data_IF_969478924550
#
_entry.id   IF_969478924550
#
_cell.length_a   1.000
_cell.length_b   1.000
_cell.length_c   1.000
_cell.angle_alpha   90.00
_cell.angle_beta   90.00
_cell.angle_gamma   90.00
#
_symmetry.space_group_name_H-M   'P 1'
#
loop_
_entity.id
_entity.type
_entity.pdbx_description
1 polymer ?
#
# COMPACT_ATOMS: atom_id res chain seq x y z
N UNK A 1 -20.36 -1.81 1.91
CA UNK A 1 -20.64 -2.88 1.80
C UNK A 1 -22.53 -1.86 1.62
N UNK A 2 -23.32 -2.75 0.59
CA UNK A 2 -24.36 -2.32 0.11
C UNK A 2 -25.46 -3.39 -0.23
N UNK A 3 -26.52 -2.88 0.62
CA UNK A 3 -27.86 -3.83 0.45
C UNK A 3 -28.25 -4.35 -0.73
N UNK A 4 -29.04 -5.16 -0.86
CA UNK A 4 -28.99 -6.25 -2.17
C UNK A 4 -27.85 -6.86 -2.64
N UNK A 5 -26.78 -6.49 -2.49
CA UNK A 5 -25.59 -6.84 -3.34
C UNK A 5 -25.26 -8.69 -3.06
N UNK A 6 -25.18 -9.10 -3.82
CA UNK A 6 -24.86 -10.91 -3.91
C UNK A 6 -23.01 -10.94 -3.29
N UNK A 7 -22.49 -10.91 -2.51
CA UNK A 7 -21.35 -11.21 -2.40
C UNK A 7 -20.62 -12.85 -2.19
N UNK A 8 -19.57 -12.79 -3.08
CA UNK A 8 -19.13 -14.10 -2.89
C UNK A 8 -18.74 -14.85 -1.83
N UNK A 9 -18.44 -16.22 -1.56
CA UNK A 9 -17.67 -16.86 -0.13
C UNK A 9 -16.51 -17.18 -0.70
N UNK A 10 -15.42 -16.61 0.64
CA UNK A 10 -14.16 -16.60 0.41
C UNK A 10 -14.46 -17.94 0.71
N UNK A 11 -13.15 -18.85 -0.19
CA UNK A 11 -12.76 -20.40 -0.10
C UNK A 11 -10.97 -20.43 0.16
N UNK A 12 -10.49 -21.33 0.93
CA UNK A 12 -9.28 -21.56 1.06
C UNK A 12 -8.85 -21.91 0.01
N UNK A 13 -9.23 -23.43 -0.87
CA UNK A 13 -9.21 -24.18 -1.72
C UNK A 13 -8.91 -23.61 -3.06
N UNK A 14 -9.81 -22.39 -2.96
CA UNK A 14 -9.54 -21.52 -4.53
C UNK A 14 -8.64 -20.36 -4.67
N UNK A 15 -7.85 -20.05 -5.52
CA UNK A 15 -7.13 -18.84 -5.63
C UNK A 15 -8.27 -18.06 -5.85
N UNK A 16 -8.65 -17.12 -4.92
CA UNK A 16 -9.89 -15.80 -4.86
C UNK A 16 -8.97 -13.96 -5.40
N UNK A 17 -7.79 -14.72 -5.46
CA UNK A 17 -6.89 -13.36 -5.97
C UNK A 17 -6.92 -13.08 -7.70
N UNK A 18 -8.14 -13.38 -8.15
CA UNK A 18 -7.96 -13.03 -9.74
C UNK A 18 -8.00 -11.24 -9.82
N UNK A 19 -7.48 -10.75 -10.88
CA UNK A 19 -7.39 -9.66 -10.68
C UNK A 19 -7.62 -9.08 -12.60
N UNK A 20 -8.20 -7.90 -12.42
CA UNK A 20 -8.26 -7.22 -13.88
C UNK A 20 -7.31 -6.72 -14.91
N UNK A 21 -7.11 -6.29 -15.43
CA UNK A 21 -6.36 -5.15 -16.14
C UNK A 21 -5.45 -4.59 -15.63
N UNK A 22 -6.79 -3.61 -14.89
CA UNK A 22 -6.18 -2.81 -13.60
C UNK A 22 -5.75 -3.23 -12.29
N UNK A 23 -5.25 -4.90 -12.11
CA UNK A 23 -5.03 -4.69 -11.00
C UNK A 23 -5.90 -4.91 -9.78
N UNK A 24 -7.46 -4.81 -9.86
CA UNK A 24 -8.34 -4.79 -9.55
C UNK A 24 -8.69 -5.90 -8.87
N UNK A 25 -9.60 -6.48 -7.73
CA UNK A 25 -10.39 -7.93 -7.64
C UNK A 25 -11.16 -8.10 -8.39
N UNK A 26 -11.33 -9.78 -8.89
CA UNK A 26 -12.38 -9.73 -10.04
C UNK A 26 -13.61 -9.83 -8.78
N UNK A 27 -13.45 -10.36 -7.81
CA UNK A 27 -14.13 -11.25 -6.53
C UNK A 27 -14.59 -10.44 -5.40
N UNK A 28 -15.64 -9.91 -5.47
CA UNK A 28 -16.16 -9.10 -4.01
C UNK A 28 -16.55 -10.16 -2.41
N UNK A 29 -15.36 -10.63 -2.54
CA UNK A 29 -15.38 -11.77 -1.18
C UNK A 29 -15.58 -10.82 0.01
N UNK A 30 -14.80 -9.45 0.24
CA UNK A 30 -14.82 -8.69 1.21
C UNK A 30 -15.41 -7.28 1.06
N UNK A 31 -15.80 -6.45 2.59
CA UNK A 31 -16.89 -5.58 2.83
C UNK A 31 -16.31 -4.50 3.82
N UNK A 32 -16.22 -3.41 3.44
CA UNK A 32 -15.96 -2.27 4.32
C UNK A 32 -17.34 -1.73 4.71
N UNK A 33 -17.63 -1.70 6.00
CA UNK A 33 -18.87 -0.98 6.47
C UNK A 33 -18.71 0.56 6.87
N UNK A 34 -19.98 1.43 7.44
CA UNK A 34 -20.16 2.33 8.09
C UNK A 34 -19.02 2.94 8.90
N UNK A 35 -18.86 1.60 9.56
CA UNK A 35 -17.69 2.47 10.78
C UNK A 35 -16.49 2.24 10.31
N UNK A 36 -16.03 1.69 9.00
CA UNK A 36 -14.60 1.66 8.42
C UNK A 36 -14.29 0.09 9.23
N UNK A 37 -14.78 -0.73 9.37
CA UNK A 37 -14.67 -1.90 9.69
C UNK A 37 -14.48 -2.80 8.40
N UNK A 38 -13.39 -3.80 8.25
CA UNK A 38 -13.38 -4.64 7.10
C UNK A 38 -13.66 -6.32 7.40
N UNK A 39 -14.85 -6.76 6.68
CA UNK A 39 -15.49 -8.29 6.82
C UNK A 39 -14.97 -9.10 5.50
N UNK A 40 -15.11 -10.21 5.83
CA UNK A 40 -14.83 -11.26 4.56
C UNK A 40 -16.08 -12.35 4.94
N UNK A 41 -16.46 -12.34 3.38
CA UNK A 41 -17.75 -13.03 3.58
C UNK A 41 -17.19 -14.96 3.52
N UNK A 42 -17.92 -15.13 4.55
CA UNK A 42 -17.41 -17.06 4.78
C UNK A 42 -18.54 -17.74 3.95
N UNK A 43 -19.75 -17.33 4.08
CA UNK A 43 -21.20 -17.61 3.31
C UNK A 43 -22.20 -16.70 2.89
N UNK A 44 -22.51 -17.04 1.44
CA UNK A 44 -23.73 -15.71 0.82
C UNK A 44 -25.22 -16.68 1.07
N UNK A 45 -25.46 -17.16 1.74
CA UNK A 45 -26.83 -18.22 2.14
C UNK A 45 -27.23 -18.12 0.47
N UNK A 46 -26.30 -19.28 0.23
CA UNK A 46 -26.42 -20.25 -1.25
C UNK A 46 -26.88 -19.00 -2.59
N UNK A 47 -26.00 -17.74 -2.66
CA UNK A 47 -26.22 -16.55 -3.39
C UNK A 47 -27.28 -15.53 -3.16
N UNK A 48 -28.01 -15.76 -2.24
CA UNK A 48 -28.83 -14.78 -1.86
C UNK A 48 -28.31 -13.26 -1.06
N UNK A 49 -28.85 -12.04 -1.89
CA UNK A 49 -29.01 -11.10 -1.45
C UNK A 49 -28.33 -10.60 0.09
N UNK A 50 -27.51 -10.09 0.06
CA UNK A 50 -27.27 -9.57 1.81
C UNK A 50 -28.10 -8.17 1.71
N UNK A 51 -28.75 -8.21 3.04
CA UNK A 51 -29.74 -7.17 3.00
C UNK A 51 -28.96 -6.86 5.15
N UNK A 52 -28.32 -7.64 6.12
CA UNK A 52 -28.21 -7.10 7.13
C UNK A 52 -26.47 -6.97 6.83
N UNK A 53 -26.20 -5.25 7.28
CA UNK A 53 -24.14 -4.95 7.70
C UNK A 53 -24.07 -5.77 8.13
N UNK A 54 -22.92 -5.94 7.86
CA UNK A 54 -21.87 -6.86 9.27
C UNK A 54 -21.54 -5.91 9.90
N UNK A 55 -21.50 -5.85 11.53
CA UNK A 55 -21.18 -4.75 12.36
C UNK A 55 -20.82 -5.37 13.56
N UNK A 56 -19.32 -5.22 13.71
CA UNK A 56 -18.88 -5.81 15.06
C UNK A 56 -19.33 -4.27 16.02
N UNK A 57 -19.64 -5.12 17.32
CA UNK A 57 -20.58 -3.81 18.18
C UNK A 57 -18.72 -3.61 19.16
N UNK A 58 -18.83 -2.53 19.42
CA UNK A 58 -17.75 -1.82 20.57
C UNK A 58 -18.26 -2.86 21.61
N UNK A 59 -16.86 -3.26 21.96
CA UNK A 59 -16.50 -3.74 23.27
C UNK A 59 -16.82 -5.54 23.18
N UNK A 60 -17.07 -5.96 21.94
CA UNK A 60 -16.71 -7.07 21.79
C UNK A 60 -15.71 -7.72 21.72
N UNK A 61 -15.02 -8.55 23.03
CA UNK A 61 -13.66 -8.95 22.98
C UNK A 61 -13.25 -10.02 22.66
N UNK A 62 -13.93 -10.87 21.87
CA UNK A 62 -13.71 -11.92 21.02
C UNK A 62 -14.30 -11.70 19.70
N UNK A 63 -13.27 -11.16 18.74
CA UNK A 63 -13.39 -10.61 17.29
C UNK A 63 -12.92 -11.91 16.48
N UNK A 64 -13.03 -12.73 16.99
CA UNK A 64 -12.07 -14.14 15.85
C UNK A 64 -13.77 -14.93 15.80
N UNK A 65 -14.80 -14.50 16.42
CA UNK A 65 -16.17 -14.84 16.13
C UNK A 65 -16.25 -14.74 14.56
N UNK A 66 -17.07 -15.60 13.94
CA UNK A 66 -17.75 -15.86 12.88
C UNK A 66 -19.40 -15.30 13.22
N UNK A 67 -19.56 -14.08 12.15
CA UNK A 67 -20.86 -12.90 12.75
C UNK A 67 -21.73 -13.84 12.07
N UNK A 68 -23.14 -14.36 12.36
CA UNK A 68 -24.08 -15.01 11.91
C UNK A 68 -24.93 -13.88 11.47
N UNK A 69 -25.71 -14.14 10.83
CA UNK A 69 -26.05 -12.19 10.14
C UNK A 69 -27.86 -13.12 9.89
N UNK A 70 -28.84 -12.07 10.08
CA UNK A 70 -30.46 -12.99 9.99
C UNK A 70 -30.78 -12.91 8.37
N UNK A 71 -29.76 -12.36 7.27
CA UNK A 71 -29.75 -12.39 5.73
C UNK A 71 -29.20 -13.99 5.83
N UNK A 72 -28.55 -14.90 6.87
CA UNK A 72 -28.38 -16.15 6.29
C UNK A 72 -26.62 -15.92 6.05
N UNK A 73 -26.13 -14.84 5.34
CA UNK A 73 -24.65 -14.47 5.46
C UNK A 73 -24.06 -14.98 6.61
N UNK A 74 -22.59 -15.40 6.77
CA UNK A 74 -21.56 -15.69 7.37
C UNK A 74 -20.09 -14.93 7.14
N UNK A 75 -19.80 -13.43 8.26
CA UNK A 75 -19.09 -13.22 8.10
C UNK A 75 -17.76 -12.80 9.34
N UNK A 76 -16.64 -13.02 8.74
CA UNK A 76 -15.36 -12.57 10.11
C UNK A 76 -14.71 -11.00 9.80
N UNK A 77 -14.54 -10.72 10.70
CA UNK A 77 -13.85 -9.21 10.78
C UNK A 77 -12.41 -9.53 10.46
N UNK A 78 -11.58 -8.95 10.04
CA UNK A 78 -10.23 -8.22 9.46
C UNK A 78 -9.74 -7.42 10.05
N UNK A 79 -9.78 -6.36 10.06
CA UNK A 79 -9.72 -5.09 10.50
C UNK A 79 -10.48 -3.67 10.46
N UNK A 80 -10.00 -2.97 11.09
CA UNK A 80 -10.44 -1.25 10.65
C UNK A 80 -9.60 -0.70 10.31
N UNK A 81 -9.86 0.22 9.52
CA UNK A 81 -8.91 0.84 8.78
C UNK A 81 -8.75 2.68 10.15
N UNK A 82 -7.50 2.70 10.47
CA UNK A 82 -7.34 3.81 10.88
C UNK A 82 -7.72 5.16 9.98
N UNK A 83 -8.00 6.01 10.81
CA UNK A 83 -8.32 7.31 10.93
C UNK A 83 -7.70 8.33 10.03
N UNK A 84 -5.97 8.10 10.53
CA UNK A 84 -5.11 8.74 9.70
C UNK A 84 -4.63 8.21 8.23
N UNK A 85 -4.58 6.94 8.33
CA UNK A 85 -4.67 5.94 7.24
C UNK A 85 -5.76 6.52 6.35
N UNK A 86 -7.29 6.76 6.71
CA UNK A 86 -8.13 6.88 5.84
C UNK A 86 -8.01 7.80 5.20
N UNK A 87 -7.43 9.44 6.13
CA UNK A 87 -7.28 10.80 5.36
C UNK A 87 -6.36 10.93 4.24
N UNK A 88 -5.30 9.96 4.89
CA UNK A 88 -4.20 10.34 3.75
C UNK A 88 -4.30 9.25 2.46
N UNK A 89 -5.20 7.95 2.66
CA UNK A 89 -5.27 7.49 1.51
C UNK A 89 -6.43 6.84 0.71
N UNK A 90 -7.13 6.83 1.42
CA UNK A 90 -8.78 6.49 1.32
C UNK A 90 -9.41 7.09 -0.15
N UNK A 91 -9.63 6.79 -0.96
CA UNK A 91 -10.66 7.27 -1.71
C UNK A 91 -11.50 6.33 -2.69
N UNK A 92 -12.06 6.47 -3.74
CA UNK A 92 -13.26 6.17 -4.77
C UNK A 92 -12.69 4.33 -5.15
N UNK A 93 -11.31 4.60 -4.85
CA UNK A 93 -10.53 3.45 -5.54
C UNK A 93 -9.65 2.51 -4.78
N UNK A 94 -9.32 3.20 -3.56
CA UNK A 94 -7.81 2.08 -2.68
C UNK A 94 -8.94 2.76 -1.34
N UNK A 95 -8.31 1.83 -1.03
CA UNK A 95 -8.59 0.86 0.45
C UNK A 95 -7.16 1.01 0.93
N UNK A 96 -6.80 1.59 1.87
CA UNK A 96 -5.73 1.50 2.68
C UNK A 96 -5.38 0.19 3.94
N UNK A 97 -4.66 -0.60 3.86
CA UNK A 97 -4.04 -1.43 4.74
C UNK A 97 -3.25 -0.69 5.55
N UNK A 98 -2.72 -0.60 6.68
CA UNK A 98 -1.17 -0.87 7.81
C UNK A 98 0.19 -2.16 7.32
N UNK A 99 0.59 -1.67 7.03
CA UNK A 99 1.87 -2.63 6.45
C UNK A 99 2.71 -2.46 7.93
N UNK A 100 3.69 -3.61 8.28
CA UNK A 100 4.30 -4.16 9.33
C UNK A 100 4.00 -3.19 10.50
N UNK A 101 3.22 -2.37 10.20
CA UNK A 101 2.49 -2.21 12.44
C UNK A 101 2.20 -3.74 12.48
N UNK A 102 3.03 -4.27 13.69
CA UNK A 102 2.31 -5.10 14.53
C UNK A 102 1.51 -4.54 15.59
N UNK A 103 0.17 -4.07 14.52
CA UNK A 103 -1.16 -3.93 15.70
C UNK A 103 -1.49 -4.82 16.21
N UNK A 104 -1.29 -4.85 17.43
CA UNK A 104 -1.38 -5.63 18.15
C UNK A 104 -3.31 -5.86 17.85
N UNK A 105 -3.40 -6.79 16.70
CA UNK A 105 -4.96 -7.16 16.60
C UNK A 105 -4.91 -8.19 17.72
N UNK A 106 -6.08 -7.58 18.64
CA UNK A 106 -6.54 -8.13 19.48
C UNK A 106 -7.17 -9.85 19.34
N UNK A 107 -7.02 -10.05 18.30
CA UNK A 107 -7.13 -11.22 17.67
C UNK A 107 -6.02 -12.21 17.98
N UNK A 108 -5.40 -12.47 19.55
CA UNK A 108 -4.49 -13.69 19.97
C UNK A 108 -4.84 -14.71 18.94
N UNK A 109 -3.75 -15.57 18.24
CA UNK A 109 -3.99 -16.31 16.85
C UNK A 109 -4.81 -17.45 18.14
N UNK A 110 -5.68 -17.34 17.46
CA UNK A 110 -6.54 -18.83 18.25
C UNK A 110 -5.89 -19.95 16.80
N UNK A 111 -5.12 -20.04 17.69
CA UNK A 111 -4.15 -21.46 17.04
C UNK A 111 -4.18 -21.51 14.87
N UNK A 112 -2.99 -21.83 14.80
CA UNK A 112 -3.49 -21.95 13.56
C UNK A 112 -4.18 -23.02 12.74
N UNK A 113 -4.95 -22.69 11.50
CA UNK A 113 -6.07 -23.00 11.16
C UNK A 113 -6.97 -23.54 11.90
N UNK A 114 -8.40 -22.88 12.51
CA UNK A 114 -9.54 -22.70 13.12
C UNK A 114 -10.77 -22.83 12.16
N UNK A 115 -11.84 -23.65 12.34
CA UNK A 115 -13.00 -24.02 11.60
C UNK A 115 -14.07 -22.75 11.85
N UNK A 116 -13.72 -21.78 10.67
CA UNK A 116 -14.15 -20.55 10.90
C UNK A 116 -16.02 -20.61 10.42
N UNK A 117 -16.25 -21.38 9.67
CA UNK A 117 -17.70 -21.60 9.11
C UNK A 117 -17.59 -22.95 8.51
N UNK A 118 -18.86 -23.24 8.12
CA UNK A 118 -19.37 -24.53 7.50
C UNK A 118 -20.45 -24.36 6.71
N UNK A 119 -20.09 -24.69 5.00
CA UNK A 119 -21.05 -24.53 4.24
C UNK A 119 -21.11 -25.53 3.32
N UNK A 120 -23.06 -25.67 3.77
CA UNK A 120 -23.39 -26.77 3.19
C UNK A 120 -23.26 -26.86 1.85
N UNK A 121 -23.26 -27.79 0.61
CA UNK A 121 -22.91 -27.76 -0.28
C UNK A 121 -24.24 -28.91 -1.17
N UNK A 122 -24.76 -29.74 -0.23
CA UNK A 122 -25.59 -30.36 -0.51
C UNK A 122 -26.83 -30.95 0.61
N UNK A 123 -27.59 -30.12 1.01
CA UNK A 123 -28.45 -30.43 1.67
C UNK A 123 -28.76 -32.06 2.18
N UNK A 124 -28.83 -32.78 1.62
CA UNK A 124 -29.06 -34.48 1.69
C UNK A 124 -30.63 -34.59 1.89
N UNK A 125 -31.06 -35.51 2.16
CA UNK A 125 -32.53 -35.70 2.91
C UNK A 125 -32.81 -36.82 4.05
N UNK A 126 -33.75 -37.36 4.87
CA UNK A 126 -33.75 -37.79 5.83
C UNK A 126 -33.61 -37.40 7.68
N UNK A 127 -33.23 -36.24 7.34
CA UNK A 127 -32.54 -35.26 8.59
C UNK A 127 -34.36 -35.24 9.61
N UNK A 128 -33.96 -35.44 10.88
CA UNK A 128 -35.17 -34.91 11.57
C UNK A 128 -35.17 -33.15 11.84
N UNK A 129 -36.23 -33.01 11.26
CA UNK A 129 -36.18 -31.54 11.78
C UNK A 129 -36.42 -30.92 13.42
N UNK A 130 -35.39 -29.56 13.75
CA UNK A 130 -35.15 -29.72 14.69
C UNK A 130 -33.62 -28.73 15.45
N UNK A 131 -33.46 -28.30 15.75
CA UNK A 131 -32.36 -27.09 15.88
C UNK A 131 -30.65 -28.06 16.64
N UNK A 132 -30.77 -29.51 17.12
CA UNK A 132 -29.67 -29.63 18.12
C UNK A 132 -29.53 -31.56 17.99
N UNK A 133 -29.79 -31.92 17.27
CA UNK A 133 -30.00 -33.50 17.34
C UNK A 133 -29.09 -34.13 16.03
N UNK A 134 -28.83 -33.16 14.81
CA UNK A 134 -28.17 -33.71 14.61
C UNK A 134 -26.55 -33.05 14.60
N UNK A 135 -26.14 -34.53 14.64
CA UNK A 135 -24.44 -34.28 15.10
C UNK A 135 -23.42 -34.32 13.59
N UNK A 136 -22.52 -33.42 13.58
CA UNK A 136 -21.14 -32.67 12.99
C UNK A 136 -20.67 -33.04 13.05
N UNK A 137 -20.08 -34.40 12.22
CA UNK A 137 -18.53 -35.45 12.42
C UNK A 137 -17.58 -34.64 11.81
N UNK A 138 -16.48 -33.71 12.37
CA UNK A 138 -15.27 -33.48 12.21
C UNK A 138 -14.01 -33.78 12.46
N UNK A 139 -13.44 -34.47 11.10
CA UNK A 139 -12.00 -35.13 11.16
C UNK A 139 -11.14 -34.41 9.96
N UNK A 140 -9.98 -34.34 11.03
CA UNK A 140 -8.91 -33.84 10.23
C UNK A 140 -7.31 -33.90 10.55
N UNK A 141 -6.71 -32.93 11.00
CA UNK A 141 -5.21 -32.68 11.87
C UNK A 141 -5.54 -32.35 12.58
N UNK A 142 -6.59 -30.87 12.67
CA UNK A 142 -6.42 -30.02 14.03
C UNK A 142 -7.30 -31.30 14.96
N UNK A 143 -7.61 -30.09 16.39
CA UNK A 143 -8.36 -30.77 16.89
C UNK A 143 -9.58 -30.22 17.97
N UNK A 144 -10.85 -30.13 18.47
CA UNK A 144 -11.41 -28.93 19.31
C UNK A 144 -12.48 -28.76 18.48
N UNK A 145 -12.85 -28.96 17.59
CA UNK A 145 -13.49 -28.20 16.26
C UNK A 145 -15.07 -28.78 17.05
N UNK A 146 -16.10 -28.34 17.01
CA UNK A 146 -17.23 -28.51 17.15
C UNK A 146 -18.36 -27.36 16.67
N UNK A 147 -19.70 -28.27 16.23
CA UNK A 147 -20.67 -27.66 15.09
C UNK A 147 -21.55 -28.37 15.61
N UNK A 148 -23.10 -27.67 15.17
CA UNK A 148 -24.20 -28.86 15.08
C UNK A 148 -24.83 -28.13 13.84
N UNK A 149 -26.12 -28.99 13.37
CA UNK A 149 -26.57 -28.45 11.53
C UNK A 149 -27.92 -28.32 11.96
N UNK A 150 -28.64 -27.43 11.62
CA UNK A 150 -29.87 -26.98 11.64
C UNK A 150 -30.64 -27.60 10.22
N UNK A 151 -31.36 -28.35 11.08
CA UNK A 151 -32.66 -29.18 9.26
C UNK A 151 -33.44 -28.63 9.68
N UNK A 152 -34.25 -28.30 8.29
CA UNK A 152 -35.54 -27.53 7.98
C UNK A 152 -35.95 -29.01 6.61
N UNK A 153 -37.28 -29.26 6.48
CA UNK A 153 -37.80 -29.96 5.54
C UNK A 153 -37.55 -30.64 5.25
N UNK A 154 -36.33 -31.54 6.49
CA UNK A 154 -35.53 -32.90 5.96
C UNK A 154 -34.35 -32.82 5.07
N UNK A 155 -34.32 -31.61 5.29
CA UNK A 155 -32.24 -31.54 4.89
C UNK A 155 -31.73 -30.26 5.69
N UNK A 156 -30.31 -30.55 5.73
CA UNK A 156 -29.73 -29.58 6.82
C UNK A 156 -29.69 -28.35 5.84
N UNK A 157 -29.97 -27.22 6.08
CA UNK A 157 -30.04 -26.33 6.27
C UNK A 157 -28.72 -25.14 6.39
N UNK A 158 -28.31 -25.20 7.56
CA UNK A 158 -26.97 -24.78 7.81
C UNK A 158 -26.50 -25.38 8.49
N UNK A 159 -25.49 -24.95 8.75
CA UNK A 159 -24.52 -25.90 10.06
C UNK A 159 -23.64 -24.62 10.92
N UNK A 160 -24.00 -24.30 12.19
CA UNK A 160 -23.42 -23.66 13.21
C UNK A 160 -21.72 -24.07 13.89
N UNK A 161 -21.12 -23.32 14.12
CA UNK A 161 -19.70 -23.63 14.50
C UNK A 161 -19.33 -22.98 15.94
N UNK A 162 -19.73 -24.39 16.88
CA UNK A 162 -19.66 -23.68 18.11
C UNK A 162 -18.40 -23.85 19.18
N UNK A 163 -17.13 -24.32 18.60
CA UNK A 163 -15.79 -24.36 18.59
C UNK A 163 -15.40 -24.59 17.44
N UNK A 164 -14.67 -23.51 16.89
CA UNK A 164 -13.66 -23.68 15.98
C UNK A 164 -12.32 -24.48 16.22
N UNK A 165 -12.17 -25.04 17.33
CA UNK A 165 -10.86 -25.92 17.11
C UNK A 165 -9.70 -25.03 16.53
N UNK A 166 -8.54 -25.67 16.64
CA UNK A 166 -6.81 -25.37 16.34
C UNK A 166 -6.09 -26.75 15.42
N UNK A 167 -5.19 -25.87 14.96
CA UNK A 167 -4.60 -26.93 14.37
C UNK A 167 -4.80 -27.38 12.88
N UNK A 168 -5.95 -27.22 12.11
CA UNK A 168 -6.45 -27.67 11.05
C UNK A 168 -5.66 -26.78 9.86
N UNK A 169 -5.05 -27.96 8.91
CA UNK A 169 -4.86 -27.88 7.52
C UNK A 169 -5.45 -28.28 7.01
N UNK A 170 -6.64 -28.89 7.01
CA UNK A 170 -7.76 -29.93 6.31
C UNK A 170 -8.87 -30.65 7.44
N UNK A 171 -10.30 -30.30 6.74
CA UNK A 171 -11.20 -30.91 7.86
C UNK A 171 -12.07 -31.36 7.00
N UNK A 172 -12.34 -32.71 7.10
CA UNK A 172 -13.53 -33.66 6.14
C UNK A 172 -14.85 -32.97 7.30
N UNK A 173 -16.17 -33.11 6.84
CA UNK A 173 -17.70 -33.07 7.39
C UNK A 173 -18.04 -33.80 6.75
N UNK A 174 -18.93 -34.46 8.08
CA UNK A 174 -19.70 -35.35 8.01
C UNK A 174 -20.67 -35.18 8.85
N UNK A 175 -22.21 -35.60 7.93
CA UNK A 175 -23.21 -35.32 9.02
C UNK A 175 -24.68 -36.28 8.29
N UNK A 176 -24.66 -37.07 9.68
CA UNK A 176 -25.03 -38.64 9.17
C UNK A 176 -27.19 -38.01 9.60
N UNK A 177 -27.29 -38.34 9.02
CA UNK A 177 -29.08 -38.69 9.67
C UNK A 177 -29.01 -39.80 10.90
N UNK A 178 -29.72 -39.12 11.87
CA UNK A 178 -30.05 -39.70 13.58
C UNK A 178 -31.06 -41.12 12.91
N UNK A 179 -31.41 -41.82 13.54
CA UNK A 179 -32.29 -43.15 13.53
C UNK A 179 -33.03 -43.82 12.47
N UNK A 180 -31.47 -44.25 11.54
CA UNK A 180 -31.33 -45.69 10.67
C UNK A 180 -32.82 -45.11 9.22
N UNK A 181 -32.46 -43.64 8.94
CA UNK A 181 -33.30 -43.04 7.91
C UNK A 181 -32.44 -43.32 6.43
N UNK A 182 -33.15 -44.09 5.33
CA UNK A 182 -32.74 -43.93 4.20
C UNK A 182 -32.63 -43.23 3.71
N UNK A 183 -31.78 -41.96 3.51
CA UNK A 183 -31.98 -40.84 2.96
C UNK A 183 -29.96 -41.09 2.40
N UNK A 184 -30.06 -39.22 1.84
CA UNK A 184 -29.09 -39.08 1.09
C UNK A 184 -28.16 -38.12 2.22
N UNK A 185 -27.03 -38.58 2.45
CA UNK A 185 -26.06 -37.43 3.66
C UNK A 185 -26.30 -36.25 2.79
N UNK A 186 -26.25 -35.19 3.99
CA UNK A 186 -25.67 -34.11 3.91
C UNK A 186 -23.89 -33.85 3.19
N UNK A 187 -23.71 -33.01 2.45
CA UNK A 187 -22.10 -32.67 2.09
C UNK A 187 -22.04 -30.85 2.50
N UNK A 188 -20.97 -30.82 3.02
CA UNK A 188 -20.59 -29.21 3.21
C UNK A 188 -19.07 -29.47 3.37
N UNK A 189 -18.63 -28.05 2.85
CA UNK A 189 -17.11 -27.37 3.21
C UNK A 189 -16.66 -26.91 4.30
N UNK A 190 -15.95 -27.01 5.12
CA UNK A 190 -14.97 -26.47 6.28
C UNK A 190 -14.12 -25.09 5.50
N UNK A 191 -14.37 -24.13 5.99
CA UNK A 191 -13.92 -23.07 5.72
C UNK A 191 -12.46 -22.81 6.97
N UNK A 192 -11.44 -22.78 6.43
CA UNK A 192 -10.46 -22.68 7.79
C UNK A 192 -10.01 -21.38 7.59
N UNK A 193 -8.95 -20.70 8.47
CA UNK A 193 -8.62 -19.25 8.76
C UNK A 193 -7.25 -19.94 8.48
N UNK A 194 -6.41 -18.84 7.53
CA UNK A 194 -5.89 -18.60 7.12
C UNK A 194 -4.48 -18.57 8.68
N UNK A 195 -2.56 -18.78 8.08
CA UNK A 195 -1.45 -19.15 9.15
C UNK A 195 -1.55 -18.02 9.59
N UNK A 196 -1.99 -17.81 11.29
CA UNK A 196 -2.18 -16.90 12.34
C UNK A 196 -3.18 -16.42 12.74
N UNK A 197 -4.67 -17.35 11.92
CA UNK A 197 -5.98 -16.61 12.06
C UNK A 197 -5.78 -15.68 11.33
N UNK A 198 -7.51 -15.17 11.07
CA UNK A 198 -8.36 -13.69 10.21
C UNK A 198 -7.62 -12.40 11.03
N UNK A 199 -7.24 -11.83 10.24
CA UNK A 199 -6.93 -10.32 10.24
C UNK A 199 -5.35 -10.58 11.08
N UNK A 200 -4.61 -11.58 11.02
CA UNK A 200 -3.32 -11.54 11.21
C UNK A 200 -2.22 -11.20 10.21
N UNK A 201 -2.37 -10.85 9.34
CA UNK A 201 -2.00 -10.69 8.23
C UNK A 201 -3.25 -10.10 7.28
N UNK A 202 -3.75 -8.67 7.62
CA UNK A 202 -4.63 -8.29 6.74
C UNK A 202 -4.09 -7.72 5.05
N UNK A 203 -3.29 -7.57 4.95
CA UNK A 203 -2.54 -7.44 3.58
C UNK A 203 -2.32 -8.54 2.47
N UNK A 204 -1.91 -9.81 3.44
CA UNK A 204 -2.18 -10.32 2.55
C UNK A 204 -3.31 -11.38 2.55
N UNK A 205 -4.30 -11.59 3.18
CA UNK A 205 -5.45 -12.17 3.77
C UNK A 205 -6.28 -11.51 2.41
N UNK A 206 -6.40 -9.90 2.54
CA UNK A 206 -6.88 -9.36 1.17
C UNK A 206 -6.62 -8.92 -0.04
N UNK A 207 -5.27 -9.87 -0.36
CA UNK A 207 -4.79 -10.03 -2.16
C UNK A 207 -4.10 -8.52 -1.92
N UNK A 208 -3.25 -7.49 -1.18
CA UNK A 208 -2.71 -6.26 -1.23
C UNK A 208 -1.61 -6.72 -2.33
N UNK A 209 -1.72 -6.39 -3.70
CA UNK A 209 -0.85 -5.71 -4.56
C UNK A 209 -0.43 -4.68 -5.32
N UNK A 210 -0.40 -3.43 -4.45
CA UNK A 210 -0.28 -2.42 -4.33
C UNK A 210 0.12 -1.41 -3.19
N UNK A 211 1.21 -0.69 -3.56
CA UNK A 211 1.80 0.13 -2.42
C UNK A 211 1.92 1.69 -2.62
N UNK A 212 0.97 2.26 -1.57
CA UNK A 212 0.92 4.01 -1.83
C UNK A 212 1.43 4.73 -1.31
N UNK A 213 1.92 5.50 -1.73
CA UNK A 213 2.89 6.93 -0.65
C UNK A 213 1.99 7.70 -0.87
N UNK A 214 1.73 8.63 -0.08
CA UNK A 214 1.47 9.51 0.02
C UNK A 214 2.13 10.92 0.43
N UNK A 215 2.28 12.05 -0.02
CA UNK A 215 3.22 12.97 0.04
C UNK A 215 2.52 14.33 0.21
N UNK A 216 2.38 15.16 1.83
CA UNK A 216 1.97 16.56 1.86
C UNK A 216 3.26 17.51 1.45
N UNK A 217 2.93 18.48 0.13
CA UNK A 217 4.05 19.31 0.32
C UNK A 217 3.83 20.67 0.94
N UNK A 218 4.81 20.53 1.98
CA UNK A 218 4.62 22.10 3.09
C UNK A 218 5.38 23.03 1.95
N UNK A 219 4.77 23.81 1.87
CA UNK A 219 5.64 25.70 1.45
C UNK A 219 7.00 25.67 2.22
N UNK A 220 7.06 25.37 3.43
CA UNK A 220 8.04 26.02 4.45
C UNK A 220 9.01 25.25 4.67
N UNK A 221 9.22 23.71 3.94
CA UNK A 221 10.03 23.05 4.15
C UNK A 221 12.13 23.50 3.74
N UNK A 222 12.88 23.34 4.13
CA UNK A 222 14.01 23.11 3.38
C UNK A 222 14.20 22.66 2.18
N UNK A 223 13.41 22.81 1.23
CA UNK A 223 13.23 22.08 -0.29
C UNK A 223 11.71 22.93 -0.75
N UNK A 224 11.47 23.76 0.02
CA UNK A 224 10.13 24.50 -0.55
C UNK A 224 10.27 24.20 -2.07
N UNK A 225 9.27 23.73 -2.48
CA UNK A 225 8.76 23.51 -4.25
C UNK A 225 8.28 25.14 -4.03
N UNK A 226 8.99 26.16 -4.41
CA UNK A 226 8.42 27.02 -5.31
C UNK A 226 7.12 27.61 -5.62
N UNK A 227 6.55 28.52 -5.23
CA UNK A 227 4.92 29.15 -5.88
C UNK A 227 4.97 29.53 -7.46
N UNK A 228 6.16 29.69 -7.80
CA UNK A 228 6.50 29.60 -9.11
C UNK A 228 7.66 28.55 -9.65
N UNK A 229 6.73 28.02 -10.43
CA UNK A 229 8.27 27.22 -11.26
C UNK A 229 8.32 27.16 -12.54
N UNK A 230 9.22 27.96 -12.85
CA UNK A 230 9.96 28.85 -14.12
C UNK A 230 10.68 27.41 -14.88
N UNK A 231 11.04 26.15 -14.30
CA UNK A 231 11.78 25.04 -14.92
C UNK A 231 10.97 23.60 -15.83
N UNK A 232 11.07 23.18 -16.10
CA UNK A 232 10.26 22.27 -17.26
C UNK A 232 10.79 21.13 -17.89
N UNK A 233 11.91 21.03 -17.33
CA UNK A 233 12.68 19.44 -18.33
C UNK A 233 12.75 18.90 -16.82
N UNK A 234 12.14 17.66 -16.73
CA UNK A 234 12.32 16.56 -15.92
C UNK A 234 13.19 15.41 -16.32
N UNK A 235 13.87 14.64 -16.09
CA UNK A 235 14.77 13.48 -16.89
C UNK A 235 15.14 12.65 -15.87
N UNK A 236 14.84 11.25 -15.70
CA UNK A 236 15.49 10.16 -15.10
C UNK A 236 16.69 9.11 -15.86
N UNK A 237 17.43 9.27 -15.23
CA UNK A 237 18.82 8.73 -15.88
C UNK A 237 18.81 7.23 -14.92
N UNK A 238 19.16 6.27 -15.81
CA UNK A 238 19.27 4.57 -15.22
C UNK A 238 21.35 4.65 -15.21
N UNK A 239 21.32 4.01 -14.37
CA UNK A 239 22.59 3.36 -14.42
C UNK A 239 23.89 4.29 -15.06
N UNK A 240 24.05 5.35 -14.65
CA UNK A 240 24.81 6.77 -14.43
C UNK A 240 26.53 6.31 -14.28
N UNK A 241 27.33 6.67 -14.44
CA UNK A 241 28.54 5.86 -13.90
C UNK A 241 28.82 7.55 -13.42
N UNK A 242 30.48 6.72 -12.55
CA UNK A 242 31.23 7.80 -12.08
C UNK A 242 32.22 8.41 -12.97
N UNK A 243 32.81 9.60 -12.75
CA UNK A 243 33.80 9.86 -13.30
C UNK A 243 35.16 9.11 -13.27
N UNK A 244 35.69 8.13 -12.59
CA UNK A 244 36.45 6.57 -12.81
C UNK A 244 35.77 5.66 -13.92
N UNK A 245 34.37 5.89 -14.43
CA UNK A 245 33.94 4.47 -15.05
C UNK A 245 32.91 3.41 -14.08
N UNK A 246 33.30 3.77 -12.35
CA UNK A 246 32.83 2.73 -11.65
C UNK A 246 31.29 3.23 -11.75
N UNK A 247 30.27 1.71 -11.24
CA UNK A 247 28.94 2.28 -10.64
C UNK A 247 29.01 2.70 -9.29
N UNK A 248 27.89 3.62 -9.29
CA UNK A 248 27.66 4.08 -8.18
C UNK A 248 27.01 3.03 -7.10
N UNK A 249 28.01 3.12 -6.04
CA UNK A 249 27.60 2.39 -4.60
C UNK A 249 27.15 3.18 -3.71
N UNK A 250 27.58 4.58 -2.85
CA UNK A 250 27.03 5.25 -1.94
C UNK A 250 25.49 5.44 -2.21
N UNK A 251 25.19 6.08 -1.44
CA UNK A 251 23.53 7.25 -1.30
C UNK A 251 24.04 8.89 -1.71
N UNK A 252 24.92 9.20 -1.34
CA UNK A 252 25.03 10.32 -1.29
C UNK A 252 26.48 10.81 -2.74
N UNK A 253 26.08 11.75 -3.85
CA UNK A 253 26.71 12.02 -4.96
C UNK A 253 26.69 13.83 -4.66
N UNK A 254 27.60 14.42 -5.52
CA UNK A 254 27.15 15.58 -6.10
C UNK A 254 26.78 15.08 -7.41
N UNK A 255 25.74 15.69 -7.87
CA UNK A 255 24.98 16.06 -8.90
C UNK A 255 25.77 17.47 -9.89
N UNK A 256 26.21 18.14 -9.23
CA UNK A 256 26.73 19.39 -9.82
C UNK A 256 28.29 20.03 -9.11
N UNK A 257 29.11 20.51 -9.86
CA UNK A 257 30.30 20.62 -9.54
C UNK A 257 30.02 22.16 -8.28
N UNK A 258 30.63 22.35 -7.30
CA UNK A 258 30.60 23.11 -6.14
C UNK A 258 31.56 23.88 -6.34
N UNK A 259 31.69 25.00 -6.07
CA UNK A 259 32.71 26.00 -6.06
C UNK A 259 32.37 26.47 -4.57
N UNK A 260 32.59 26.69 -3.82
CA UNK A 260 33.07 27.36 -2.20
C UNK A 260 33.95 29.31 -2.80
N UNK A 261 33.15 29.80 -2.72
CA UNK A 261 33.75 31.17 -2.64
C UNK A 261 34.25 32.05 -1.32
N UNK A 262 34.49 33.39 -1.65
CA UNK A 262 35.22 34.27 -0.20
C UNK A 262 33.84 34.74 0.14
N UNK A 263 33.77 34.84 1.37
CA UNK A 263 32.63 35.59 2.11
C UNK A 263 31.98 37.35 1.10
N UNK A 264 30.90 37.15 0.99
CA UNK A 264 30.56 38.86 0.55
C UNK A 264 29.14 38.91 1.00
N UNK A 265 28.55 40.28 0.90
CA UNK A 265 27.15 40.59 1.02
C UNK A 265 26.36 39.96 -0.24
N UNK A 266 26.95 40.46 -1.00
CA UNK A 266 26.27 40.15 -2.67
C UNK A 266 25.67 38.54 -2.84
N UNK A 267 24.76 38.54 -3.50
CA UNK A 267 24.46 37.09 -3.78
C UNK A 267 24.47 36.81 -5.60
N UNK A 268 25.03 35.70 -5.64
CA UNK A 268 24.62 35.32 -7.27
C UNK A 268 23.09 34.77 -7.60
N UNK A 269 22.36 34.69 -8.65
CA UNK A 269 21.41 34.80 -9.31
C UNK A 269 21.22 33.15 -9.69
N UNK A 270 20.26 32.26 -9.04
CA UNK A 270 20.10 30.61 -9.49
C UNK A 270 19.60 31.27 -11.52
N UNK A 271 20.15 30.38 -12.37
CA UNK A 271 20.29 30.75 -13.78
C UNK A 271 21.19 31.58 -14.30
N UNK A 272 21.76 32.32 -13.48
CA UNK A 272 22.72 32.83 -14.53
C UNK A 272 24.40 32.45 -15.05
N UNK A 273 25.07 33.34 -15.72
CA UNK A 273 25.79 32.72 -16.14
C UNK A 273 27.11 33.27 -15.63
N UNK A 274 28.33 32.58 -15.07
CA UNK A 274 29.33 33.10 -14.03
C UNK A 274 30.54 33.26 -15.01
N UNK A 275 31.87 33.92 -14.69
CA UNK A 275 32.76 33.21 -15.59
C UNK A 275 33.84 34.35 -14.96
N UNK A 276 35.19 33.43 -14.96
CA UNK A 276 36.26 34.06 -15.20
C UNK A 276 37.01 34.78 -16.04
N UNK A 277 37.93 35.92 -15.93
CA UNK A 277 38.58 36.54 -17.09
C UNK A 277 38.46 37.81 -16.68
N UNK A 278 38.99 38.48 -17.97
CA UNK A 278 38.50 40.00 -17.83
C UNK A 278 37.61 40.82 -18.27
N UNK A 279 36.80 39.72 -19.08
CA UNK A 279 35.16 39.90 -19.62
C UNK A 279 34.62 38.34 -20.23
N UNK A 280 33.56 38.66 -19.95
CA UNK A 280 32.76 37.09 -20.80
C UNK A 280 33.21 36.52 -21.70
N UNK A 281 33.50 37.25 -22.75
CA UNK A 281 34.09 37.09 -24.17
C UNK A 281 35.28 36.60 -24.01
N UNK A 282 36.29 36.72 -23.13
CA UNK A 282 37.56 36.60 -22.59
C UNK A 282 37.65 36.20 -21.35
N UNK A 283 36.49 35.11 -21.05
CA UNK A 283 36.50 34.34 -19.81
C UNK A 283 37.33 32.86 -20.40
N UNK A 284 38.00 32.36 -19.34
CA UNK A 284 38.61 31.08 -19.22
C UNK A 284 38.05 30.04 -18.87
N UNK A 285 36.95 30.20 -18.44
CA UNK A 285 36.28 29.88 -17.56
C UNK A 285 34.73 30.23 -17.38
N UNK A 286 33.65 29.31 -17.87
CA UNK A 286 31.82 29.87 -17.34
C UNK A 286 30.76 28.58 -17.02
N UNK A 287 30.15 29.24 -15.98
CA UNK A 287 29.64 28.15 -15.52
C UNK A 287 27.95 28.67 -15.31
N UNK A 288 27.09 28.07 -15.56
CA UNK A 288 25.37 29.08 -14.93
C UNK A 288 25.41 27.86 -13.33
N UNK A 289 25.23 29.33 -12.88
CA UNK A 289 24.55 28.92 -11.20
C UNK A 289 23.37 28.04 -11.48
N UNK A 290 23.36 26.77 -10.42
CA UNK A 290 21.98 25.88 -10.48
C UNK A 290 21.58 26.51 -9.16
N UNK A 291 22.26 26.53 -8.28
CA UNK A 291 21.78 26.93 -7.11
C UNK A 291 23.14 27.81 -6.02
N UNK A 292 22.82 28.98 -4.81
CA UNK A 292 23.83 29.31 -4.34
C UNK A 292 23.59 29.33 -2.80
N UNK A 293 24.32 28.81 -2.17
CA UNK A 293 23.74 28.59 -0.44
C UNK A 293 25.25 29.98 0.23
N UNK A 294 24.54 30.75 0.29
CA UNK A 294 24.38 31.86 0.99
C UNK A 294 25.58 31.83 1.79
N UNK A 295 24.97 31.32 2.97
CA UNK A 295 25.08 31.06 4.51
C UNK A 295 26.35 29.98 4.28
N UNK A 296 26.48 29.22 3.27
CA UNK A 296 28.04 28.22 3.58
C UNK A 296 28.89 28.66 2.57
N UNK A 297 28.93 29.62 1.68
CA UNK A 297 29.12 30.53 0.81
C UNK A 297 29.81 29.32 -0.35
N UNK A 298 28.69 28.55 -0.87
CA UNK A 298 28.73 27.27 -1.55
C UNK A 298 27.87 27.83 -3.36
N UNK A 299 28.32 27.36 -4.37
CA UNK A 299 27.48 27.86 -5.48
C UNK A 299 27.87 26.10 -6.26
N UNK A 300 26.25 25.66 -6.37
CA UNK A 300 26.26 24.90 -7.64
C UNK A 300 26.29 25.10 -8.81
N UNK A 301 27.06 24.58 -9.37
CA UNK A 301 27.24 24.45 -11.00
C UNK A 301 27.42 23.82 -12.13
N UNK A 302 26.28 23.85 -13.09
CA UNK A 302 26.28 23.53 -14.23
C UNK A 302 26.82 24.20 -15.39
N UNK A 303 26.43 23.01 -16.47
CA UNK A 303 27.33 23.55 -18.10
C UNK A 303 28.58 24.52 -17.71
N UNK A 304 29.43 23.84 -17.10
CA UNK A 304 30.99 24.53 -16.92
C UNK A 304 31.56 24.33 -18.25
N UNK A 305 32.65 25.04 -18.77
CA UNK A 305 33.20 25.16 -19.72
C UNK A 305 34.20 26.16 -19.56
N UNK A 306 35.44 25.16 -19.95
CA UNK A 306 37.07 25.92 -19.79
C UNK A 306 37.33 25.63 -18.34
N UNK A 307 38.57 26.14 -18.24
CA UNK A 307 39.62 26.22 -16.95
C UNK A 307 39.66 26.83 -15.75
N UNK A 308 39.41 26.54 -14.95
CA UNK A 308 38.98 27.37 -13.59
C UNK A 308 40.22 27.98 -12.93
N UNK A 309 40.48 28.61 -12.27
CA UNK A 309 42.01 29.06 -11.47
C UNK A 309 41.09 29.54 -10.44
N UNK A 310 42.05 28.41 -9.04
CA UNK A 310 41.90 29.00 -7.48
C UNK A 310 42.50 30.33 -7.37
N UNK A 311 41.43 31.19 -6.72
CA UNK A 311 41.76 32.13 -6.19
C UNK A 311 41.74 33.56 -6.94
N UNK A 312 41.25 33.01 -8.16
CA UNK A 312 40.59 34.11 -9.19
C UNK A 312 39.30 34.47 -8.97
N UNK A 313 38.90 35.55 -9.29
CA UNK A 313 37.52 36.01 -9.05
C UNK A 313 36.85 35.56 -9.89
N UNK A 314 35.31 34.66 -9.78
CA UNK A 314 33.98 34.45 -10.32
C UNK A 314 32.98 35.55 -10.79
N UNK A 315 32.68 36.50 -11.79
CA UNK A 315 31.80 36.88 -11.69
C UNK A 315 30.55 36.72 -12.13
N UNK A 316 29.38 37.52 -11.91
CA UNK A 316 28.06 37.09 -12.39
C UNK A 316 27.45 38.09 -13.18
N UNK A 317 27.29 37.25 -14.25
CA UNK A 317 26.54 38.37 -15.70
C UNK A 317 25.14 38.97 -15.14
N UNK A 318 24.52 38.50 -14.28
CA UNK A 318 23.36 38.99 -13.72
C UNK A 318 23.03 40.26 -12.68
N UNK A 319 23.69 39.21 -11.43
CA UNK A 319 23.33 39.56 -10.68
C UNK A 319 25.44 40.91 -10.53
N UNK A 320 25.89 40.89 -10.65
CA UNK A 320 27.62 41.64 -10.91
C UNK A 320 27.81 41.21 -9.97
N UNK A 321 27.74 40.36 -8.82
CA UNK A 321 28.49 39.85 -8.01
C UNK A 321 29.55 39.02 -8.54
N UNK A 322 30.69 39.57 -7.21
CA UNK A 322 32.32 39.02 -7.54
C UNK A 322 32.58 38.46 -6.51
N UNK A 323 32.97 37.47 -6.16
CA UNK A 323 34.11 36.63 -5.14
C UNK A 323 34.70 36.34 -5.85
N UNK A 324 35.73 35.72 -4.70
CA UNK A 324 37.05 34.91 -5.04
C UNK A 324 36.98 32.97 -4.95
N UNK A 325 37.32 32.86 -5.90
CA UNK A 325 37.19 31.45 -5.97
C UNK A 325 38.09 30.27 -4.82
N UNK A 326 37.41 29.70 -3.87
CA UNK A 326 38.71 28.94 -2.74
C UNK A 326 38.17 27.62 -3.00
N UNK A 327 37.80 27.09 -3.59
CA UNK A 327 37.67 25.81 -3.63
C UNK A 327 36.98 25.13 -4.87
N UNK A 328 37.29 24.15 -5.38
CA UNK A 328 36.44 23.82 -6.89
C UNK A 328 36.41 22.47 -6.30
N UNK A 329 34.86 21.86 -6.46
CA UNK A 329 34.78 20.03 -6.11
C UNK A 329 33.91 19.72 -7.19
N UNK A 330 34.53 19.07 -8.53
CA UNK A 330 33.83 18.71 -9.99
C UNK A 330 32.39 17.63 -9.59
N UNK A 331 31.05 17.45 -10.32
CA UNK A 331 30.44 16.61 -10.14
C UNK A 331 31.07 14.81 -9.88
N UNK A 332 30.29 14.31 -9.18
CA UNK A 332 30.55 12.66 -8.71
C UNK A 332 30.74 11.87 -10.44
N UNK A 333 29.55 12.36 -11.16
CA UNK A 333 29.17 11.68 -11.96
C UNK A 333 29.71 12.19 -13.54
N UNK A 334 30.48 10.94 -14.55
CA UNK A 334 30.39 11.08 -15.92
C UNK A 334 29.40 11.87 -16.39
N UNK A 335 29.37 13.21 -17.35
CA UNK A 335 28.60 13.51 -18.19
C UNK A 335 28.27 12.87 -19.51
N UNK A 336 26.72 12.79 -19.55
CA UNK A 336 26.15 11.72 -20.55
C UNK A 336 26.76 10.04 -20.42
N UNK A 337 27.16 10.18 -19.52
CA UNK A 337 26.77 8.84 -18.86
C UNK A 337 25.39 8.43 -18.68
N UNK A 338 25.20 7.07 -18.97
CA UNK A 338 24.41 6.44 -18.33
C UNK A 338 23.05 6.21 -19.98
N UNK A 339 21.34 5.85 -19.30
CA UNK A 339 21.12 5.79 -20.20
C UNK A 339 19.34 6.55 -19.65
N UNK A 340 18.72 8.00 -20.35
CA UNK A 340 17.58 8.96 -20.51
C UNK A 340 16.39 7.49 -20.40
N UNK A 341 15.52 6.84 -18.84
CA UNK A 341 14.39 6.14 -19.47
C UNK A 341 13.32 6.88 -19.37
N UNK A 342 13.53 8.03 -19.19
CA UNK A 342 12.01 9.21 -18.80
C UNK A 342 12.88 10.58 -19.44
N UNK A 343 11.95 10.97 -20.31
CA UNK A 343 12.03 12.75 -20.65
C UNK A 343 10.95 13.67 -20.53
N UNK A 344 10.75 14.63 -19.73
CA UNK A 344 9.57 15.42 -19.71
C UNK A 344 9.43 17.20 -19.73
N UNK A 345 8.95 17.50 -20.68
CA UNK A 345 8.65 19.02 -20.68
C UNK A 345 7.54 19.56 -20.19
N UNK A 346 8.15 20.24 -19.05
CA UNK A 346 6.45 20.37 -18.16
C UNK A 346 6.48 21.83 -18.14
N UNK A 347 5.29 22.56 -18.24
CA UNK A 347 4.87 23.86 -18.39
C UNK A 347 4.90 24.92 -16.93
N UNK A 348 5.19 25.87 -16.77
CA UNK A 348 5.55 26.54 -15.70
C UNK A 348 4.04 26.08 -14.92
N UNK A 349 4.26 25.70 -13.81
CA UNK A 349 3.29 25.58 -12.70
C UNK A 349 2.82 27.08 -11.65
N UNK A 350 1.95 27.82 -11.41
CA UNK A 350 1.70 28.30 -10.86
C UNK A 350 0.96 28.43 -9.69
N UNK A 351 1.02 27.97 -8.25
CA UNK A 351 0.22 28.04 -7.21
C UNK A 351 -0.04 28.71 -6.25
N UNK A 352 -1.21 28.91 -5.78
CA UNK A 352 -1.66 29.70 -4.75
C UNK A 352 -0.98 29.65 -3.52
N UNK A 353 -0.46 30.86 -3.03
CA UNK A 353 0.35 31.04 -1.64
C UNK A 353 0.10 29.67 -0.63
N UNK A 354 -1.40 29.61 -0.57
CA UNK A 354 -1.74 28.87 0.35
C UNK A 354 -2.72 27.72 -0.11
N UNK A 355 -2.41 27.28 -0.88
CA UNK A 355 -2.38 25.66 -1.07
C UNK A 355 -1.79 24.59 -0.88
N UNK A 356 -2.48 23.90 -0.46
CA UNK A 356 -2.09 22.30 -0.03
C UNK A 356 -1.94 21.58 -1.27
N UNK A 357 -0.99 21.15 -1.22
CA UNK A 357 -0.33 19.90 -2.47
C UNK A 357 -0.42 18.58 -1.60
N UNK A 358 -1.08 17.89 -2.46
CA UNK A 358 -0.84 16.29 -1.85
C UNK A 358 -0.35 15.26 -3.24
N UNK A 359 0.92 14.89 -3.22
CA UNK A 359 1.42 14.05 -3.99
C UNK A 359 0.78 12.26 -3.80
N UNK A 360 0.09 11.87 -4.83
CA UNK A 360 0.06 10.18 -4.35
C UNK A 360 0.48 9.45 -5.15
N UNK A 361 1.24 8.84 -5.11
CA UNK A 361 1.70 7.67 -6.16
C UNK A 361 1.15 5.88 -5.65
N UNK A 362 1.26 5.51 -6.27
CA UNK A 362 0.72 3.98 -6.21
C UNK A 362 0.95 3.38 -7.58
N UNK A 363 1.83 2.05 -6.47
CA UNK A 363 2.77 1.19 -7.51
C UNK A 363 1.98 -0.28 -7.17
N UNK A 364 2.52 -0.78 -8.35
CA UNK A 364 1.67 -2.31 -8.39
C UNK A 364 3.12 -3.06 -8.62
N UNK A 365 3.41 -4.12 -7.93
CA UNK A 365 3.48 -5.32 -7.26
C UNK A 365 2.72 -7.01 -7.97
#
# INVERSE_FOLDING_TARGET
WTTGTVYKPYTDYNNMFTFDSNGIINQKFYVRNNFDQIFKCLSNNNGAPSTVEPVLQAGTTDQTQTLYLADGYKWIYITTIDKGLKKSFFDNNWMPLAVGVNTPNPMTPAGLGSINAINVTNSGNGYSNGVTTTVVNITGDGQGAAAYANVYNGGVSDVIVTNSGNNYTYATITINPQGGYNGNNATANAIISPIGGHGYDPVSELGCNHIMMSVELDGTENGNIPVDISFRQVGLVVNPLLTDGTVPTASVYNTADLATVSFGLNSFISGETIYQGTSRQNATFTATVSAFDQSNNIISLINTVGTYSLGAALYGVTSGTSRVLLQYIPTSFSVGSGYAMYYENRQPVQRSANGNEQLRLVLRF
#
